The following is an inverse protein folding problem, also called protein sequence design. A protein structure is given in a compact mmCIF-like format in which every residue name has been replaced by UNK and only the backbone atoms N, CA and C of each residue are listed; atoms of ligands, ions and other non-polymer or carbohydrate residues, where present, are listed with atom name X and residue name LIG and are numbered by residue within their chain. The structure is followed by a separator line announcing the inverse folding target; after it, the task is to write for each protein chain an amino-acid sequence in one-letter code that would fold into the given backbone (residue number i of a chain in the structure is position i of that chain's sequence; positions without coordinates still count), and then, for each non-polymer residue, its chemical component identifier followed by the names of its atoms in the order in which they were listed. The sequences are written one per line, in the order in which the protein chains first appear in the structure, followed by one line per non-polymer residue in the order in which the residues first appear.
data_IF_401248222087
#
_entry.id   IF_401248222087
#
_cell.length_a   1.000
_cell.length_b   1.000
_cell.length_c   1.000
_cell.angle_alpha   90.00
_cell.angle_beta   90.00
_cell.angle_gamma   90.00
#
_symmetry.space_group_name_H-M   'P 1'
#
loop_
_entity.id
_entity.type
_entity.pdbx_description
1 polymer ?
#
# COMPACT_ATOMS: atom_id res chain seq x y z
N UNK A 1 -4.31 19.42 15.69
CA UNK A 1 -4.26 19.16 14.21
C UNK A 1 -3.07 18.46 14.43
N UNK A 2 -3.94 17.20 13.39
CA UNK A 2 -2.87 16.13 12.77
C UNK A 2 -1.72 16.71 11.30
N UNK A 3 -0.67 16.33 11.66
CA UNK A 3 0.30 16.77 11.01
C UNK A 3 0.19 15.80 9.97
N UNK A 4 0.63 15.30 8.43
CA UNK A 4 0.76 14.43 7.83
C UNK A 4 2.66 14.20 7.80
N UNK A 5 2.42 12.82 8.28
CA UNK A 5 3.94 12.32 8.40
C UNK A 5 4.68 11.89 6.99
N UNK A 6 5.62 12.17 6.94
CA UNK A 6 6.40 12.39 5.73
C UNK A 6 7.61 10.96 5.91
N UNK A 7 7.29 9.47 5.13
CA UNK A 7 7.87 9.11 4.98
C UNK A 7 9.42 9.04 4.38
N UNK A 8 10.31 8.40 4.63
CA UNK A 8 11.45 8.71 3.28
C UNK A 8 12.00 7.37 2.94
N UNK A 9 11.72 7.06 2.01
CA UNK A 9 12.62 5.61 1.50
C UNK A 9 13.81 5.76 0.82
N UNK A 10 14.93 5.48 1.30
CA UNK A 10 16.14 5.56 1.00
C UNK A 10 16.67 4.73 -0.44
N UNK A 11 17.73 4.32 -1.23
CA UNK A 11 17.88 3.88 -2.01
C UNK A 11 18.21 2.07 -1.91
N UNK A 12 19.05 2.09 -0.30
CA UNK A 12 19.07 0.53 0.30
C UNK A 12 17.53 -0.02 0.44
N UNK A 13 16.27 0.84 0.18
CA UNK A 13 15.13 0.14 0.23
C UNK A 13 14.42 0.34 1.93
N UNK A 14 15.25 1.00 2.96
CA UNK A 14 14.56 1.16 4.10
C UNK A 14 14.06 2.21 4.15
N UNK A 15 12.62 1.98 5.04
CA UNK A 15 12.01 3.63 5.18
C UNK A 15 12.34 3.76 6.71
N UNK A 16 12.36 5.91 6.66
CA UNK A 16 12.94 6.13 8.07
C UNK A 16 11.76 7.23 7.89
N UNK A 17 12.01 7.13 9.31
CA UNK A 17 10.28 7.88 9.85
C UNK A 17 10.72 9.00 10.94
N UNK A 18 11.02 10.80 10.18
CA UNK A 18 11.85 11.48 11.04
C UNK A 18 10.69 11.60 12.33
N UNK A 19 10.03 11.61 12.34
CA UNK A 19 8.83 11.62 13.75
C UNK A 19 9.78 10.83 14.77
N UNK A 20 9.84 9.24 14.58
CA UNK A 20 9.97 8.42 15.25
C UNK A 20 11.89 8.38 16.09
N UNK A 21 12.37 9.28 14.43
CA UNK A 21 13.66 8.91 14.33
C UNK A 21 14.35 8.23 14.51
N UNK A 22 13.42 7.22 13.68
CA UNK A 22 14.53 5.72 12.94
C UNK A 22 13.85 4.94 11.95
N UNK A 23 14.39 4.06 11.35
CA UNK A 23 14.18 3.22 10.45
C UNK A 23 12.95 2.26 10.99
N UNK A 24 11.98 2.41 10.11
CA UNK A 24 10.60 1.48 10.15
C UNK A 24 10.49 0.33 9.23
N UNK A 25 9.46 -0.45 9.59
CA UNK A 25 9.40 -1.62 8.68
C UNK A 25 7.90 -1.57 7.81
N UNK A 26 7.66 -2.53 6.91
CA UNK A 26 6.48 -2.50 6.37
C UNK A 26 5.29 -2.75 7.82
N UNK A 27 5.34 -3.35 8.86
CA UNK A 27 4.92 -3.79 9.46
C UNK A 27 4.33 -2.31 10.41
N UNK A 28 5.01 -1.62 11.09
CA UNK A 28 4.81 -0.33 10.82
C UNK A 28 4.10 0.77 10.28
N UNK A 29 4.26 0.37 8.67
CA UNK A 29 3.18 1.25 8.39
C UNK A 29 2.05 0.69 8.23
N UNK A 30 1.90 -0.72 8.54
CA UNK A 30 0.62 -1.10 8.37
C UNK A 30 -0.35 -0.59 9.84
N UNK A 31 0.67 -0.42 10.96
CA UNK A 31 0.25 -0.11 11.97
C UNK A 31 -0.24 1.80 12.17
N UNK A 32 0.54 2.47 11.30
CA UNK A 32 0.13 4.04 10.87
C UNK A 32 -1.06 3.67 10.50
N UNK A 33 -1.36 2.66 9.43
CA UNK A 33 -2.90 2.61 8.84
C UNK A 33 -3.67 2.26 9.77
N UNK A 34 -3.44 1.80 10.70
CA UNK A 34 -4.73 0.98 11.57
C UNK A 34 -4.97 1.96 12.61
N UNK A 35 -3.48 3.01 12.73
CA UNK A 35 -3.70 3.79 13.65
C UNK A 35 -4.76 5.20 13.22
N UNK A 36 -4.82 5.06 12.21
CA UNK A 36 -5.24 6.22 11.11
C UNK A 36 -4.36 7.65 10.97
N UNK A 37 -3.06 7.30 11.15
CA UNK A 37 -1.83 8.64 11.22
C UNK A 37 -1.82 8.68 9.56
N UNK A 38 -2.10 9.96 9.52
CA UNK A 38 -2.05 10.35 8.17
C UNK A 38 -0.22 10.19 7.54
N UNK A 39 0.03 9.62 7.03
CA UNK A 39 1.39 10.10 6.11
C UNK A 39 1.53 9.90 4.78
N UNK A 40 2.61 10.22 3.92
CA UNK A 40 3.52 9.64 2.81
C UNK A 40 4.50 8.87 2.79
N UNK A 41 4.93 8.51 1.75
CA UNK A 41 6.33 7.68 1.18
C UNK A 41 6.76 8.39 0.22
N UNK A 42 8.12 9.26 0.47
CA UNK A 42 8.45 10.07 -1.00
C UNK A 42 9.86 9.21 -1.01
N UNK A 43 10.07 8.95 -2.47
CA UNK A 43 11.53 8.18 -2.71
C UNK A 43 12.25 9.28 -2.41
N UNK A 44 13.30 9.02 -2.09
CA UNK A 44 14.59 10.20 -1.47
C UNK A 44 15.41 10.25 -2.40
N UNK A 45 15.37 9.66 -3.64
CA UNK A 45 16.32 9.59 -4.80
C UNK A 45 15.70 10.43 -5.81
N UNK A 46 14.15 10.51 -5.81
CA UNK A 46 13.56 10.87 -6.77
C UNK A 46 12.59 11.64 -6.61
N UNK A 47 12.07 11.61 -5.65
CA UNK A 47 11.06 12.56 -5.13
C UNK A 47 9.50 12.24 -4.91
N UNK A 48 9.37 11.25 -5.50
CA UNK A 48 8.31 10.89 -6.25
C UNK A 48 7.53 10.40 -5.06
N UNK A 49 6.42 10.26 -4.74
CA UNK A 49 5.71 10.03 -4.04
C UNK A 49 4.89 8.40 -4.26
N UNK A 50 5.48 7.01 -3.20
CA UNK A 50 5.45 6.14 -3.73
C UNK A 50 4.68 5.19 -2.49
N UNK A 51 3.53 6.21 -1.66
CA UNK A 51 3.09 5.28 -1.26
C UNK A 51 1.74 4.34 -1.23
N UNK A 52 1.76 4.71 -2.29
CA UNK A 52 1.03 3.65 -3.12
C UNK A 52 1.50 2.34 -2.99
N UNK A 53 2.50 2.61 -3.61
CA UNK A 53 3.44 1.18 -3.88
C UNK A 53 4.15 0.59 -2.25
N UNK A 54 4.04 1.26 -1.40
CA UNK A 54 4.47 0.26 -0.05
C UNK A 54 3.46 0.20 0.12
N UNK A 55 2.09 0.93 0.32
CA UNK A 55 0.52 -0.02 0.46
C UNK A 55 0.71 -1.36 -0.25
N UNK A 56 0.52 -1.58 -1.34
CA UNK A 56 0.81 -2.79 -2.22
C UNK A 56 1.84 -3.28 -1.41
N UNK A 57 2.73 -3.18 -1.13
CA UNK A 57 3.70 -4.08 -0.88
C UNK A 57 3.40 -4.68 0.68
N UNK A 58 2.95 -3.68 1.67
CA UNK A 58 2.20 -4.02 3.18
C UNK A 58 1.13 -5.02 2.71
N UNK A 59 0.29 -5.01 1.98
CA UNK A 59 -0.60 -5.80 0.88
C UNK A 59 -0.12 -7.54 0.68
N UNK A 60 0.75 -6.91 0.19
CA UNK A 60 1.10 -8.45 -0.52
C UNK A 60 2.13 -9.23 0.43
N UNK A 61 2.96 -8.51 1.69
CA UNK A 61 3.40 -9.10 3.02
C UNK A 61 2.19 -9.85 3.89
N UNK A 62 1.23 -9.22 3.63
CA UNK A 62 -0.04 -9.98 4.35
C UNK A 62 -0.90 -11.19 3.96
N UNK A 63 -0.36 -11.44 1.92
CA UNK A 63 -0.62 -12.14 1.57
C UNK A 63 -0.01 -13.09 1.55
N UNK A 64 0.87 -13.49 2.25
CA UNK A 64 2.11 -14.47 2.80
C UNK A 64 1.29 -15.75 3.60
N UNK A 65 0.25 -15.06 4.05
CA UNK A 65 -0.29 -15.86 5.33
C UNK A 65 -1.35 -16.97 4.74
N UNK A 66 -2.62 -17.18 5.39
CA UNK A 66 -2.50 -18.78 5.13
C UNK A 66 -4.50 -17.74 4.36
N UNK A 67 -4.50 -16.87 4.56
CA UNK A 67 -5.77 -16.36 4.62
C UNK A 67 -5.21 -15.53 3.28
N UNK A 68 -5.22 -16.00 2.09
CA UNK A 68 -5.29 -14.46 0.68
C UNK A 68 -5.98 -13.95 0.47
N UNK A 69 -5.86 -12.11 0.18
CA UNK A 69 -7.09 -11.31 -0.02
C UNK A 69 -7.18 -11.61 -1.11
N UNK A 70 -5.75 -11.27 -1.80
CA UNK A 70 -6.13 -10.91 -3.43
C UNK A 70 -5.80 -12.62 -4.26
N UNK A 71 -7.28 -12.88 -4.83
CA UNK A 71 -6.91 -14.29 -5.73
C UNK A 71 -6.32 -13.90 -6.69
N UNK A 72 -5.90 -15.50 -7.19
CA UNK A 72 -4.46 -15.32 -8.78
C UNK A 72 -5.39 -14.65 -9.80
N UNK A 73 -6.90 -15.39 -9.88
CA UNK A 73 -7.18 -14.82 -11.17
C UNK A 73 -7.13 -13.03 -11.03
N UNK A 74 -7.52 -12.69 -10.17
CA UNK A 74 -7.72 -11.26 -10.07
C UNK A 74 -6.76 -10.52 -10.76
N UNK A 75 -5.45 -11.05 -9.61
CA UNK A 75 -3.76 -10.34 -10.04
C UNK A 75 -3.52 -11.02 -11.51
N UNK A 76 -3.96 -11.91 -12.18
CA UNK A 76 -3.44 -12.19 -13.73
C UNK A 76 -4.01 -11.28 -14.60
N UNK A 77 -5.80 -10.66 -13.86
CA UNK A 77 -6.19 -9.76 -15.00
C UNK A 77 -5.66 -8.69 -14.31
N UNK A 78 -5.14 -7.78 -13.70
CA UNK A 78 -4.98 -6.75 -13.15
C UNK A 78 -3.50 -6.60 -13.86
N UNK A 79 -2.68 -7.45 -14.13
CA UNK A 79 -1.31 -7.60 -14.44
C UNK A 79 -1.85 -7.14 -16.06
N UNK A 80 -2.27 -8.03 -16.54
CA UNK A 80 -2.63 -7.87 -18.56
C UNK A 80 -3.11 -7.24 -18.59
N UNK A 81 -4.34 -5.92 -17.26
CA UNK A 81 -4.34 -4.60 -17.93
C UNK A 81 -4.27 -3.70 -17.54
N UNK A 82 -2.54 -3.78 -17.19
CA UNK A 82 -1.46 -2.70 -17.06
C UNK A 82 -1.34 -2.19 -18.55
N UNK A 83 -1.44 -0.52 -18.34
CA UNK A 83 -0.28 0.28 -19.32
C UNK A 83 -1.30 0.55 -20.67
N UNK A 84 -2.64 0.57 -20.56
CA UNK A 84 -3.65 0.28 -21.15
C UNK A 84 -4.56 1.53 -20.79
N UNK A 85 -5.54 1.84 -22.27
CA UNK A 85 -6.81 2.37 -21.46
C UNK A 85 -7.54 2.00 -20.39
N UNK A 86 -7.43 0.53 -20.20
CA UNK A 86 -8.27 -0.01 -18.64
C UNK A 86 -7.54 0.72 -17.76
N UNK A 87 -6.81 1.18 -17.84
CA UNK A 87 -5.70 1.67 -16.16
C UNK A 87 -6.88 2.19 -15.56
N UNK A 88 -7.76 2.88 -15.53
CA UNK A 88 -8.59 4.01 -14.97
C UNK A 88 -9.52 2.88 -14.81
N UNK A 89 -9.85 1.51 -15.63
CA UNK A 89 -10.93 1.25 -15.03
C UNK A 89 -10.13 -0.52 -14.39
N UNK A 90 -8.95 -0.43 -14.14
CA UNK A 90 -8.47 -1.20 -13.27
C UNK A 90 -8.66 -0.68 -12.29
N UNK A 91 -8.53 0.78 -11.96
CA UNK A 91 -8.59 1.70 -10.60
C UNK A 91 -9.50 1.12 -9.76
N UNK A 92 -11.32 1.76 -10.75
CA UNK A 92 -12.52 1.12 -10.04
C UNK A 92 -12.71 -0.39 -9.67
N UNK A 93 -11.79 -0.80 -10.81
CA UNK A 93 -11.87 -2.37 -10.51
C UNK A 93 -11.78 -2.64 -9.04
N UNK A 94 -10.28 -2.11 -8.60
CA UNK A 94 -9.93 -2.19 -7.32
C UNK A 94 -10.36 -1.78 -6.59
N UNK A 95 -11.16 -0.43 -6.23
CA UNK A 95 -12.05 0.27 -5.18
C UNK A 95 -13.56 -0.82 -4.96
N UNK A 96 -14.12 -1.59 -6.23
CA UNK A 96 -14.97 -1.93 -6.42
C UNK A 96 -14.94 -3.59 -5.51
N UNK A 97 -13.73 -4.36 -5.98
CA UNK A 97 -13.06 -5.56 -5.12
C UNK A 97 -12.70 -4.90 -3.58
N UNK A 98 -12.23 -4.08 -3.43
CA UNK A 98 -11.83 -4.14 -2.03
C UNK A 98 -13.17 -3.58 -1.26
N UNK A 99 -13.83 -2.70 -1.78
CA UNK A 99 -15.26 -2.08 -0.65
C UNK A 99 -15.98 -3.77 -1.14
N UNK A 100 -16.52 -4.81 -1.70
CA UNK A 100 -16.73 -5.87 -1.33
C UNK A 100 -16.54 -6.58 -0.53
N UNK A 101 -15.13 -7.32 -0.57
CA UNK A 101 -14.02 -7.31 0.81
C UNK A 101 -14.42 -7.04 1.62
N UNK A 102 -14.24 -5.71 1.58
CA UNK A 102 -14.74 -4.90 3.63
C UNK A 102 -16.15 -5.15 3.97
N UNK A 103 -16.83 -5.33 2.69
CA UNK A 103 -18.77 -5.05 3.61
C UNK A 103 -19.10 -6.95 4.02
N UNK A 104 -18.16 -7.83 3.21
CA UNK A 104 -18.62 -8.94 2.99
C UNK A 104 -17.28 -9.85 4.14
N UNK A 105 -16.81 -9.00 4.94
CA UNK A 105 -15.72 -9.54 5.82
C UNK A 105 -16.21 -10.08 7.26
N UNK A 106 -16.19 -11.44 7.46
CA UNK A 106 -17.13 -11.72 8.74
C UNK A 106 -16.23 -10.93 9.77
N UNK A 107 -17.20 -10.89 10.55
CA UNK A 107 -17.13 -9.79 12.13
C UNK A 107 -15.98 -10.14 12.99
#
# INVERSE_FOLDING_TARGET
MSQRRTISKYPNRRLYDPEQGRYITLEDIRNLVTDNVEFVVIDKKTGADITCAVLVQVVSFEEKGAHSVLRRDFLLDLIRSRGGPAQSTVGAYLEQALAVFLTSSPP
#
